data_IF_237343518342
#
_entry.id   IF_237343518342
#
_cell.length_a   1.000
_cell.length_b   1.000
_cell.length_c   1.000
_cell.angle_alpha   90.00
_cell.angle_beta   90.00
_cell.angle_gamma   90.00
#
_symmetry.space_group_name_H-M   'P 1'
#
loop_
_entity.id
_entity.type
_entity.pdbx_description
1 polymer ?
#
# COMPACT_ATOMS: atom_id res chain seq x y z
N UNK A 1 -2.00 14.55 -27.76
CA UNK A 1 -2.63 13.51 -28.32
C UNK A 1 -3.62 14.03 -27.95
N UNK A 2 -4.40 13.65 -28.75
CA UNK A 2 -6.09 13.79 -28.36
C UNK A 2 -6.22 13.01 -27.53
N UNK A 3 -7.41 13.45 -26.75
CA UNK A 3 -8.16 12.33 -25.29
C UNK A 3 -8.23 11.05 -25.96
N UNK A 4 -8.11 9.68 -24.44
CA UNK A 4 -7.38 8.54 -24.61
C UNK A 4 -8.72 7.69 -24.81
N UNK A 5 -9.91 8.24 -25.45
CA UNK A 5 -11.85 7.76 -25.02
C UNK A 5 -11.27 6.48 -25.42
N UNK A 6 -10.80 5.97 -26.81
CA UNK A 6 -10.90 4.73 -27.50
C UNK A 6 -9.73 3.60 -26.74
N UNK A 7 -8.84 4.43 -26.20
CA UNK A 7 -7.50 3.59 -25.36
C UNK A 7 -8.14 3.03 -23.67
N UNK A 8 -8.57 3.80 -23.26
CA UNK A 8 -9.17 3.73 -21.92
C UNK A 8 -9.71 2.30 -21.76
N UNK A 9 -10.31 1.80 -22.63
CA UNK A 9 -10.90 0.22 -22.23
C UNK A 9 -9.72 -0.83 -21.95
N UNK A 10 -8.95 -0.98 -22.97
CA UNK A 10 -7.83 -1.58 -22.67
C UNK A 10 -6.50 -1.29 -21.49
N UNK A 11 -6.92 0.07 -21.52
CA UNK A 11 -5.65 0.60 -20.23
C UNK A 11 -6.40 -0.37 -18.92
N UNK A 12 -7.58 -0.06 -18.65
CA UNK A 12 -8.44 -0.71 -17.86
C UNK A 12 -8.29 -2.05 -17.53
N UNK A 13 -8.35 -2.56 -18.92
CA UNK A 13 -8.70 -4.12 -18.34
C UNK A 13 -7.08 -4.68 -18.61
N UNK A 14 -6.13 -4.21 -18.69
CA UNK A 14 -4.43 -4.31 -18.95
C UNK A 14 -4.02 -4.74 -19.75
N UNK A 15 -4.95 -4.92 -21.42
CA UNK A 15 -4.49 -5.38 -22.53
C UNK A 15 -3.75 -4.98 -23.18
N UNK A 16 -3.24 -3.83 -22.93
CA UNK A 16 -2.54 -1.83 -23.71
C UNK A 16 -1.29 -2.57 -23.62
N UNK A 17 -0.60 -2.86 -24.93
CA UNK A 17 1.37 -2.99 -25.00
C UNK A 17 1.72 -1.98 -23.83
N UNK A 18 3.05 -2.53 -23.05
CA UNK A 18 3.57 -1.67 -22.29
C UNK A 18 4.23 -0.17 -22.33
N UNK A 19 4.90 -0.39 -23.40
CA UNK A 19 4.62 1.31 -24.50
C UNK A 19 4.02 2.08 -24.35
N UNK A 20 2.72 1.58 -24.37
CA UNK A 20 1.48 2.45 -24.83
C UNK A 20 0.58 3.06 -23.57
N UNK A 21 1.41 1.82 -22.18
CA UNK A 21 0.72 1.90 -21.23
C UNK A 21 1.61 3.44 -20.48
N UNK A 22 2.80 3.08 -20.71
CA UNK A 22 3.55 4.25 -19.97
C UNK A 22 3.14 5.81 -20.57
N UNK A 23 2.64 5.60 -21.85
CA UNK A 23 2.63 7.20 -22.47
C UNK A 23 0.87 7.43 -21.67
N UNK A 24 0.42 6.32 -21.78
CA UNK A 24 -1.22 7.03 -21.17
C UNK A 24 -1.35 7.38 -20.10
N UNK A 25 -0.46 6.45 -18.87
CA UNK A 25 0.21 7.25 -17.60
C UNK A 25 -0.15 8.83 -17.94
N UNK A 26 1.46 9.01 -18.32
CA UNK A 26 1.78 9.95 -18.26
C UNK A 26 0.59 10.81 -18.67
N UNK A 27 -0.02 10.92 -19.58
CA UNK A 27 -1.31 12.00 -20.29
C UNK A 27 -2.15 11.53 -18.77
N UNK A 28 -2.85 10.91 -18.04
CA UNK A 28 -3.76 11.01 -17.15
C UNK A 28 -2.79 11.56 -16.10
N UNK A 29 -1.94 11.87 -15.72
CA UNK A 29 -1.73 12.88 -15.00
C UNK A 29 -1.90 14.39 -15.33
N UNK A 30 -2.07 14.92 -16.69
CA UNK A 30 -2.27 15.85 -17.22
C UNK A 30 -3.29 15.95 -17.24
N UNK A 31 -4.68 15.68 -18.01
CA UNK A 31 -5.38 15.15 -18.44
C UNK A 31 -6.96 14.84 -17.47
N UNK A 32 -7.49 15.96 -17.40
CA UNK A 32 -9.27 16.11 -16.60
C UNK A 32 -9.69 14.85 -16.99
N UNK A 33 -10.54 15.55 -18.20
CA UNK A 33 -11.41 14.70 -19.13
C UNK A 33 -11.19 13.11 -19.22
N UNK A 34 -9.65 13.21 -19.62
CA UNK A 34 -9.40 11.47 -19.49
C UNK A 34 -9.46 10.87 -17.85
N UNK A 35 -9.17 11.36 -17.30
CA UNK A 35 -9.47 10.95 -15.70
C UNK A 35 -10.76 11.16 -15.15
N UNK A 36 -11.91 12.16 -15.59
CA UNK A 36 -12.93 11.85 -15.48
C UNK A 36 -13.28 10.54 -16.15
N UNK A 37 -13.23 10.42 -17.54
CA UNK A 37 -13.77 9.32 -18.64
C UNK A 37 -13.26 7.64 -17.78
N UNK A 38 -12.26 7.86 -17.21
CA UNK A 38 -11.48 6.72 -16.58
C UNK A 38 -12.74 6.57 -15.55
N UNK A 39 -12.75 7.47 -14.58
CA UNK A 39 -13.46 6.91 -13.48
C UNK A 39 -15.12 6.82 -13.67
N UNK A 40 -15.50 7.29 -15.00
CA UNK A 40 -16.79 6.61 -15.53
C UNK A 40 -16.87 5.03 -15.57
N UNK A 41 -15.45 4.85 -16.18
CA UNK A 41 -15.32 3.76 -16.79
C UNK A 41 -15.51 2.68 -16.03
N UNK A 42 -14.57 2.77 -15.04
CA UNK A 42 -13.96 1.75 -13.71
C UNK A 42 -15.14 1.38 -12.97
N UNK A 43 -16.28 1.62 -12.66
CA UNK A 43 -17.18 0.64 -12.00
C UNK A 43 -17.79 0.14 -13.23
N UNK A 44 -18.02 -0.50 -14.14
CA UNK A 44 -17.87 -1.11 -15.03
C UNK A 44 -16.71 -2.45 -15.37
N UNK A 45 -15.97 -2.10 -15.11
CA UNK A 45 -14.39 -3.08 -15.16
C UNK A 45 -14.66 -4.00 -13.94
N UNK A 46 -14.98 -3.48 -12.33
CA UNK A 46 -14.83 -3.74 -11.16
C UNK A 46 -15.88 -4.83 -11.14
N UNK A 47 -16.99 -4.47 -12.19
CA UNK A 47 -18.42 -5.34 -11.82
C UNK A 47 -17.85 -6.16 -12.40
N UNK A 48 -17.32 -6.59 -13.84
CA UNK A 48 -16.89 -7.77 -14.78
C UNK A 48 -15.90 -8.43 -13.70
N UNK A 49 -15.34 -8.12 -12.54
CA UNK A 49 -14.21 -9.15 -11.82
C UNK A 49 -14.90 -9.48 -10.92
N UNK A 50 -16.40 -9.11 -10.36
CA UNK A 50 -17.03 -9.51 -9.21
C UNK A 50 -17.82 -10.63 -10.20
N UNK A 51 -18.31 -10.52 -10.79
CA UNK A 51 -18.85 -11.71 -11.76
C UNK A 51 -18.18 -13.27 -12.12
N UNK A 52 -16.66 -12.94 -11.67
CA UNK A 52 -15.57 -14.00 -11.63
C UNK A 52 -15.90 -14.90 -10.41
N UNK A 53 -16.40 -16.27 -10.50
CA UNK A 53 -15.97 -16.74 -9.21
C UNK A 53 -14.25 -16.94 -8.62
N UNK A 54 -14.47 -16.21 -7.25
CA UNK A 54 -12.68 -16.18 -6.41
C UNK A 54 -12.20 -17.66 -6.79
N UNK A 55 -11.32 -17.62 -7.04
CA UNK A 55 -9.76 -18.88 -6.88
C UNK A 55 -9.47 -18.42 -5.62
N UNK A 56 -9.70 -19.76 -4.48
CA UNK A 56 -8.76 -18.90 -3.42
C UNK A 56 -7.59 -19.53 -3.95
N UNK A 57 -6.69 -18.40 -3.53
CA UNK A 57 -4.98 -18.88 -3.30
C UNK A 57 -4.22 -19.94 -2.43
N UNK A 58 -3.73 -20.67 -2.82
CA UNK A 58 -2.96 -21.37 -1.63
C UNK A 58 -2.44 -20.89 -0.17
N UNK A 59 -2.68 -20.97 0.71
CA UNK A 59 -2.80 -20.55 2.35
C UNK A 59 -1.12 -19.95 1.99
N UNK A 60 -0.15 -20.28 1.55
CA UNK A 60 1.25 -20.26 1.14
C UNK A 60 1.66 -19.45 0.94
N UNK A 61 0.73 -18.51 -0.41
CA UNK A 61 1.01 -17.62 -0.85
C UNK A 61 0.75 -16.11 0.24
N UNK A 62 0.02 -16.31 0.99
CA UNK A 62 0.23 -15.04 2.10
C UNK A 62 0.92 -15.18 3.18
N UNK A 63 1.23 -16.55 3.33
CA UNK A 63 1.99 -16.79 4.48
C UNK A 63 3.34 -16.25 3.80
N UNK A 64 4.03 -16.29 2.54
CA UNK A 64 4.91 -15.43 1.34
C UNK A 64 4.96 -14.52 1.52
N UNK A 65 3.73 -13.90 1.65
CA UNK A 65 3.41 -12.60 0.84
C UNK A 65 3.65 -12.01 2.33
N UNK A 66 3.21 -11.99 3.46
CA UNK A 66 3.70 -11.18 5.00
C UNK A 66 5.51 -11.29 5.54
N UNK A 67 5.75 -12.55 5.14
CA UNK A 67 7.25 -12.52 5.03
C UNK A 67 7.69 -11.63 4.22
N UNK A 68 7.33 -11.61 3.24
CA UNK A 68 7.94 -10.48 2.51
C UNK A 68 7.83 -8.80 2.71
N UNK A 69 6.26 -8.51 3.62
CA UNK A 69 6.17 -7.69 3.70
C UNK A 69 6.36 -6.92 4.92
N UNK A 70 6.55 -8.08 5.74
CA UNK A 70 6.84 -7.65 7.72
C UNK A 70 7.98 -8.35 8.20
N UNK A 71 8.44 -9.28 7.12
CA UNK A 71 9.80 -10.16 8.01
C UNK A 71 11.14 -9.07 7.42
N UNK A 72 11.91 -10.01 8.30
CA UNK A 72 13.45 -8.88 8.41
C UNK A 72 14.05 -8.18 6.76
N UNK A 73 14.35 -7.75 6.68
CA UNK A 73 15.15 -6.75 5.54
C UNK A 73 13.96 -6.27 4.50
N UNK A 74 12.42 -6.45 4.82
CA UNK A 74 11.70 -5.47 4.39
C UNK A 74 12.10 -3.95 3.50
N UNK A 75 13.25 -3.44 4.40
CA UNK A 75 13.29 -2.07 4.01
C UNK A 75 14.61 -1.90 3.11
N UNK A 76 15.56 -3.15 3.21
CA UNK A 76 17.03 -3.56 2.21
C UNK A 76 16.84 -2.97 1.13
N UNK A 77 15.38 -2.62 0.78
CA UNK A 77 16.08 -1.82 -0.87
C UNK A 77 15.95 -0.30 -0.78
N UNK A 78 15.73 -0.01 0.70
CA UNK A 78 16.13 1.38 0.52
C UNK A 78 16.74 2.11 1.23
N UNK A 79 17.89 0.77 1.73
CA UNK A 79 18.86 0.84 2.85
C UNK A 79 19.89 2.25 2.48
N UNK A 80 20.56 1.81 0.88
CA UNK A 80 21.41 2.51 0.14
C UNK A 80 20.82 4.48 0.05
N UNK A 81 19.67 3.96 -0.40
CA UNK A 81 19.12 5.45 -0.64
C UNK A 81 18.93 6.14 0.53
N UNK A 82 18.76 6.19 2.06
CA UNK A 82 18.21 6.25 3.34
C UNK A 82 20.18 6.78 3.96
N UNK A 83 20.73 5.96 3.56
CA UNK A 83 22.20 5.80 4.01
C UNK A 83 22.70 7.36 3.47
N UNK A 84 22.58 7.77 1.70
CA UNK A 84 23.25 8.75 1.10
C UNK A 84 22.29 10.28 1.54
N UNK A 85 20.87 10.07 2.14
CA UNK A 85 20.15 10.90 2.59
C UNK A 85 20.22 11.68 3.45
N UNK A 86 20.62 10.71 4.60
CA UNK A 86 21.08 10.81 6.11
C UNK A 86 23.02 11.23 6.06
N UNK A 87 23.72 10.99 5.18
CA UNK A 87 24.98 10.96 5.22
C UNK A 87 25.53 10.11 6.20
N UNK A 88 24.99 9.12 6.11
CA UNK A 88 25.41 8.01 7.74
C UNK A 88 25.99 6.05 6.49
N UNK A 89 26.43 5.45 6.69
CA UNK A 89 26.88 4.00 6.47
C UNK A 89 25.56 3.33 6.61
N UNK A 90 25.79 2.43 5.43
CA UNK A 90 24.78 1.77 5.21
C UNK A 90 24.04 0.78 6.58
N UNK A 91 25.46 0.34 7.10
CA UNK A 91 24.98 -0.57 8.61
C UNK A 91 23.84 0.54 9.41
N UNK A 92 23.90 1.68 9.36
CA UNK A 92 23.53 2.22 10.21
C UNK A 92 22.07 2.46 9.74
N UNK A 93 21.84 3.26 8.43
CA UNK A 93 20.97 2.83 7.91
C UNK A 93 19.59 2.11 8.11
N UNK A 94 19.98 0.42 8.16
CA UNK A 94 19.71 0.00 8.01
C UNK A 94 19.18 -0.48 9.26
N UNK A 95 20.08 -0.37 10.53
CA UNK A 95 19.23 -0.66 11.93
C UNK A 95 18.10 1.08 12.09
N UNK A 96 18.38 1.56 11.58
CA UNK A 96 17.12 2.70 12.02
C UNK A 96 16.42 2.49 11.50
N UNK A 97 15.94 1.52 10.42
CA UNK A 97 15.10 1.12 9.24
C UNK A 97 14.68 -0.06 9.96
N UNK A 98 15.30 -0.66 10.46
CA UNK A 98 14.65 -2.34 10.63
C UNK A 98 13.94 -1.40 12.38
N UNK A 99 14.51 -0.29 12.94
CA UNK A 99 14.07 -0.29 14.20
C UNK A 99 12.19 0.45 13.95
N UNK A 100 11.89 0.82 13.03
CA UNK A 100 10.94 1.16 12.61
C UNK A 100 9.58 0.06 12.71
N UNK A 101 10.44 -1.05 12.52
CA UNK A 101 10.00 -2.57 12.45
C UNK A 101 9.24 -2.63 14.06
N UNK A 102 10.03 -2.76 14.72
CA UNK A 102 9.60 -3.22 16.35
C UNK A 102 8.32 -2.15 16.48
N UNK A 103 7.10 -2.81 16.97
CA UNK A 103 5.82 -2.09 17.01
C UNK A 103 5.90 -1.58 18.56
N UNK A 104 6.53 -1.70 19.54
CA UNK A 104 7.63 -1.22 20.51
C UNK A 104 8.45 0.31 20.49
N UNK A 105 9.07 0.80 18.96
CA UNK A 105 9.21 1.83 18.60
C UNK A 105 8.18 2.92 18.15
N UNK A 106 7.08 2.06 18.05
CA UNK A 106 6.19 2.78 17.48
C UNK A 106 5.19 3.92 18.44
N UNK A 107 5.33 4.58 19.12
CA UNK A 107 4.34 5.01 19.97
C UNK A 107 3.57 5.50 19.56
N UNK A 108 2.19 5.37 20.55
CA UNK A 108 1.06 5.68 20.66
C UNK A 108 0.68 6.72 19.85
N UNK A 109 0.35 7.20 18.29
CA UNK A 109 0.10 8.12 17.93
C UNK A 109 -1.13 9.30 18.67
N UNK A 110 -0.89 9.98 18.70
CA UNK A 110 -2.05 11.22 19.11
C UNK A 110 -2.95 11.71 17.96
N UNK A 111 -3.17 10.75 16.56
CA UNK A 111 -4.16 10.80 15.37
C UNK A 111 -5.23 9.95 15.73
N UNK A 112 -6.44 10.53 15.94
CA UNK A 112 -7.58 9.78 16.17
C UNK A 112 -7.30 8.85 14.91
N UNK A 113 -7.58 7.44 14.94
CA UNK A 113 -7.69 6.77 14.19
C UNK A 113 -8.79 6.56 13.14
N UNK A 114 -8.60 6.90 11.84
CA UNK A 114 -9.61 7.12 11.01
C UNK A 114 -10.68 5.59 10.93
N UNK A 115 -11.59 5.61 11.36
CA UNK A 115 -12.51 4.13 11.37
C UNK A 115 -12.27 4.06 9.85
N UNK A 116 -12.55 2.54 9.19
CA UNK A 116 -13.28 2.46 8.61
C UNK A 116 -14.78 1.85 9.03
N UNK A 117 -15.32 2.28 7.91
CA UNK A 117 -16.99 1.40 7.75
C UNK A 117 -17.09 -0.08 8.39
N UNK A 118 -17.55 -0.29 9.33
CA UNK A 118 -17.89 -1.61 9.59
C UNK A 118 -17.04 -2.82 10.17
N UNK A 119 -15.38 -2.37 10.25
CA UNK A 119 -14.71 -3.26 10.83
C UNK A 119 -14.73 -2.83 12.97
N UNK A 120 -14.72 -4.11 13.40
CA UNK A 120 -14.79 -3.66 15.17
C UNK A 120 -13.56 -2.68 15.64
N UNK A 121 -13.96 -2.49 16.88
CA UNK A 121 -12.58 -1.97 17.33
C UNK A 121 -11.83 -2.70 17.57
N UNK A 122 -10.44 -3.19 17.10
CA UNK A 122 -9.59 -3.86 17.53
C UNK A 122 -8.70 -2.58 18.80
N UNK A 123 -8.84 -3.07 20.08
CA UNK A 123 -8.53 -2.42 21.67
C UNK A 123 -7.12 -3.27 21.54
N UNK A 124 -6.30 -2.18 20.96
CA UNK A 124 -4.54 -2.25 21.44
C UNK A 124 -4.64 -2.82 22.31
N UNK A 125 -4.04 -3.93 23.00
CA UNK A 125 -3.53 -4.52 24.26
C UNK A 125 -2.81 -3.53 24.93
N UNK A 126 -2.79 -2.26 25.35
CA UNK A 126 -2.20 -1.68 26.11
C UNK A 126 -1.91 -2.21 28.09
N UNK A 127 -1.21 -2.95 28.31
CA UNK A 127 -0.45 -3.62 29.28
C UNK A 127 -1.18 -2.55 30.19
N UNK A 128 -1.69 -3.30 31.06
CA UNK A 128 -2.82 -2.34 32.29
C UNK A 128 -1.57 -2.29 33.32
N UNK A 129 -0.62 -1.64 33.42
CA UNK A 129 -0.07 -0.96 34.85
C UNK A 129 -1.29 -1.43 35.98
N UNK A 130 -1.21 -2.09 36.72
CA UNK A 130 -1.93 -2.20 38.33
C UNK A 130 -0.74 -1.55 39.14
N UNK A 131 -1.12 -0.69 39.55
CA UNK A 131 -0.82 -0.03 40.55
C UNK A 131 -1.85 0.17 42.07
N UNK A 132 -1.49 -0.82 42.92
CA UNK A 132 -2.74 -0.36 44.31
C UNK A 132 -1.74 0.48 45.09
N UNK A 133 -2.98 1.23 45.84
CA UNK A 133 -1.98 1.80 47.07
C UNK A 133 -3.37 2.64 47.82
N UNK A 134 -3.85 1.80 48.94
CA UNK A 134 -4.64 2.68 49.92
C UNK A 134 -4.50 3.25 50.57
N UNK A 135 -5.11 4.47 51.27
CA UNK A 135 -5.44 5.28 52.42
C UNK A 135 -6.69 5.46 52.75
#
# INVERSE_FOLDING_TARGET
MDHLDDILPEWLLGTLEPARRDAAARHLEGCERCRAELARLTPAVDALGALVEPASPPASVLTRLMERMEGPGRFARWTGKVAAFLDVAEARARELLESMAEPAHCVAGHHRGRRLPGQPLHRGGGRGGGGGGGA
#
